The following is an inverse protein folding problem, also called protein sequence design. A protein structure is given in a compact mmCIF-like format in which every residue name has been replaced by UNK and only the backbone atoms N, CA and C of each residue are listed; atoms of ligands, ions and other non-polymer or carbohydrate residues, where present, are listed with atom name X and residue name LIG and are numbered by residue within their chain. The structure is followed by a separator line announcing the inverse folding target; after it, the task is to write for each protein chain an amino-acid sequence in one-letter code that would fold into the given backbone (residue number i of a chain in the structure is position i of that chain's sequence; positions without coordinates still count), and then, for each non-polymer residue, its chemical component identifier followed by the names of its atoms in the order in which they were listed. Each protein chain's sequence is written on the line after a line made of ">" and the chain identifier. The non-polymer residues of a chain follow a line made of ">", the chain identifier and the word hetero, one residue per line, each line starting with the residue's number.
data_IF_793418881420
#
_entry.id   IF_793418881420
#
_cell.length_a   1.000
_cell.length_b   1.000
_cell.length_c   1.000
_cell.angle_alpha   90.00
_cell.angle_beta   90.00
_cell.angle_gamma   90.00
#
_symmetry.space_group_name_H-M   'P 1'
#
loop_
_entity.id
_entity.type
_entity.pdbx_description
1 polymer ?
#
# COMPACT_ATOMS: atom_id res chain seq x y z
N UNK A 1 7.12 21.02 1.35
CA UNK A 1 8.62 21.18 1.06
C UNK A 1 8.66 19.81 -0.18
N UNK A 2 9.33 20.15 -1.35
CA UNK A 2 9.33 19.21 -2.32
C UNK A 2 11.04 18.53 -2.50
N UNK A 3 11.77 17.34 -2.17
CA UNK A 3 13.17 17.36 -2.16
C UNK A 3 13.20 15.81 -2.93
N UNK A 4 14.10 15.73 -4.27
CA UNK A 4 13.95 14.48 -4.72
C UNK A 4 14.98 13.32 -3.95
N UNK A 5 15.90 13.76 -2.99
CA UNK A 5 16.98 13.37 -2.38
C UNK A 5 17.18 14.57 -0.95
N UNK A 6 18.31 14.06 -0.63
CA UNK A 6 18.68 14.53 1.01
C UNK A 6 19.38 16.09 0.55
N UNK A 7 19.81 16.09 -0.64
CA UNK A 7 19.73 17.77 -1.40
C UNK A 7 18.97 18.22 -2.36
N UNK A 8 18.81 19.93 -2.44
CA UNK A 8 18.31 20.21 -3.12
C UNK A 8 16.33 20.18 -3.22
N UNK A 9 16.27 20.74 -1.46
CA UNK A 9 14.99 21.13 -1.78
C UNK A 9 14.56 22.17 -1.52
N UNK A 10 13.29 22.61 -2.43
CA UNK A 10 12.33 23.92 -2.93
C UNK A 10 11.05 23.67 -2.13
N UNK A 11 10.78 24.88 -1.49
CA UNK A 11 9.32 25.50 -0.90
C UNK A 11 8.43 25.00 -2.81
N UNK A 12 7.37 24.44 -3.00
CA UNK A 12 6.33 24.06 -3.76
C UNK A 12 5.13 24.07 -3.05
N UNK A 13 4.02 25.14 -3.38
CA UNK A 13 2.80 25.72 -3.48
C UNK A 13 2.44 24.05 -3.80
N UNK A 14 1.35 23.24 -2.69
CA UNK A 14 0.61 22.24 -3.09
C UNK A 14 -0.72 22.43 -3.99
N UNK A 15 -0.79 21.33 -4.78
CA UNK A 15 -2.06 21.68 -5.89
C UNK A 15 -3.12 21.17 -5.16
N UNK A 16 -4.39 21.71 -5.47
CA UNK A 16 -5.96 21.46 -5.58
C UNK A 16 -5.49 19.66 -5.08
N UNK A 17 -6.67 19.93 -3.71
CA UNK A 17 -6.84 18.25 -3.57
C UNK A 17 -5.28 17.57 -3.13
N UNK A 18 -4.46 18.64 -2.74
CA UNK A 18 -2.66 17.93 -1.83
C UNK A 18 -2.62 19.04 -0.82
N UNK A 19 -3.36 18.77 0.52
CA UNK A 19 -4.01 19.06 1.60
C UNK A 19 -2.52 18.37 2.54
N UNK A 20 -2.10 17.08 2.62
CA UNK A 20 -0.88 16.54 3.03
C UNK A 20 0.24 17.26 2.61
N UNK A 21 1.45 17.49 3.13
CA UNK A 21 2.88 16.54 3.46
C UNK A 21 3.55 15.58 3.53
N UNK A 22 4.15 15.05 2.54
CA UNK A 22 4.60 14.04 2.59
C UNK A 22 6.37 13.63 2.73
N UNK A 23 6.91 12.84 3.55
CA UNK A 23 8.38 12.17 3.58
C UNK A 23 8.31 11.19 3.52
N UNK A 24 8.84 10.31 1.99
CA UNK A 24 9.22 8.78 2.00
C UNK A 24 10.43 8.72 2.45
N UNK A 25 11.11 7.51 3.09
CA UNK A 25 11.96 7.45 3.04
C UNK A 25 12.44 5.91 3.12
N UNK A 26 13.15 6.04 2.10
CA UNK A 26 13.93 3.92 1.80
C UNK A 26 15.25 4.03 2.22
N UNK A 27 15.67 3.07 3.30
CA UNK A 27 16.82 2.67 3.53
C UNK A 27 16.92 1.34 3.20
N UNK A 28 18.30 0.94 2.76
CA UNK A 28 18.62 -0.19 2.25
C UNK A 28 19.98 -0.60 3.46
N UNK A 29 20.13 -1.61 3.85
CA UNK A 29 21.28 -2.07 4.50
C UNK A 29 21.84 -3.56 4.31
N UNK A 30 22.83 -3.22 3.69
CA UNK A 30 23.76 -4.94 3.28
C UNK A 30 25.15 -4.64 4.05
N UNK A 31 25.28 -5.47 4.55
CA UNK A 31 26.57 -6.17 5.67
C UNK A 31 26.60 -4.68 6.65
N UNK A 32 27.46 -3.70 6.51
CA UNK A 32 27.57 -2.01 7.03
C UNK A 32 27.59 -1.38 6.46
N UNK A 33 27.10 -1.19 5.41
CA UNK A 33 26.81 -0.42 4.57
C UNK A 33 25.17 -0.03 4.68
N UNK A 34 24.93 1.10 4.69
CA UNK A 34 23.68 1.65 5.02
C UNK A 34 23.43 3.05 4.05
N UNK A 35 22.68 3.07 2.67
CA UNK A 35 22.20 3.63 1.99
C UNK A 35 20.85 4.05 2.46
N UNK A 36 20.53 5.65 2.68
CA UNK A 36 19.21 6.69 3.68
C UNK A 36 19.14 7.41 1.98
N UNK A 37 17.55 7.08 1.78
CA UNK A 37 17.30 8.37 0.25
C UNK A 37 15.98 8.57 1.25
N UNK A 38 15.26 9.86 1.40
CA UNK A 38 14.85 11.26 1.46
C UNK A 38 14.22 11.68 0.48
N UNK A 39 13.04 11.49 0.49
CA UNK A 39 11.65 11.88 -0.69
C UNK A 39 11.20 12.65 0.36
N UNK A 40 10.83 14.22 0.01
CA UNK A 40 9.58 15.13 0.17
C UNK A 40 8.61 15.49 -0.87
N UNK A 41 7.45 15.68 -0.86
CA UNK A 41 6.37 16.14 -1.79
C UNK A 41 5.06 16.66 -0.73
N UNK A 42 4.35 17.34 -1.36
CA UNK A 42 2.72 17.17 -1.18
C UNK A 42 2.19 15.97 -1.51
N UNK A 43 1.01 15.73 -1.21
CA UNK A 43 0.09 14.26 -1.11
C UNK A 43 -1.03 14.73 -0.82
N UNK A 44 -2.13 14.14 -1.68
CA UNK A 44 -3.47 13.69 -1.23
C UNK A 44 -3.86 13.28 0.02
N UNK A 45 -5.26 13.96 0.74
CA UNK A 45 -5.61 13.39 1.89
C UNK A 45 -5.79 12.00 2.47
N UNK A 46 -6.13 11.02 1.41
CA UNK A 46 -6.29 9.43 1.54
C UNK A 46 -4.79 9.06 2.13
N UNK A 47 -3.83 9.48 2.09
CA UNK A 47 -2.57 9.11 2.58
C UNK A 47 -2.44 9.03 4.00
N UNK A 48 -1.71 8.21 4.38
CA UNK A 48 -1.46 7.84 5.68
C UNK A 48 -0.22 7.28 6.23
N UNK A 49 0.36 7.64 7.46
CA UNK A 49 1.48 6.77 7.90
C UNK A 49 1.83 5.56 7.65
N UNK A 50 2.95 4.98 7.34
CA UNK A 50 3.10 3.79 7.29
C UNK A 50 4.51 3.09 7.28
N UNK A 51 5.14 2.00 7.54
CA UNK A 51 6.66 1.57 7.88
C UNK A 51 6.37 0.26 6.80
N UNK A 52 7.13 -0.44 6.36
CA UNK A 52 7.27 -1.47 6.12
C UNK A 52 8.52 -2.23 6.04
N UNK A 53 9.65 -3.25 6.56
CA UNK A 53 10.94 -3.39 6.24
C UNK A 53 10.94 -5.00 6.01
N UNK A 54 11.78 -5.60 5.21
CA UNK A 54 12.11 -7.02 4.63
C UNK A 54 13.03 -7.51 4.61
N UNK A 55 13.36 -8.51 4.23
CA UNK A 55 14.79 -9.19 3.64
C UNK A 55 14.40 -9.30 2.23
N UNK A 56 15.74 -9.52 1.67
CA UNK A 56 15.81 -9.68 0.00
C UNK A 56 17.49 -10.03 0.02
N UNK A 57 17.32 -11.28 -0.67
CA UNK A 57 19.32 -11.32 -0.28
C UNK A 57 19.71 -11.72 0.73
N UNK A 58 20.79 -10.74 0.83
CA UNK A 58 21.83 -10.41 1.91
C UNK A 58 21.29 -8.91 2.85
N UNK A 59 20.22 -7.94 2.26
CA UNK A 59 19.58 -7.01 1.58
C UNK A 59 18.32 -7.02 3.41
N UNK A 60 18.39 -5.86 4.18
CA UNK A 60 17.24 -5.49 4.23
C UNK A 60 16.82 -4.23 3.83
N UNK A 61 15.23 -4.00 3.15
CA UNK A 61 14.74 -2.88 2.86
C UNK A 61 13.84 -2.16 4.06
N UNK A 62 13.58 -1.40 4.23
CA UNK A 62 12.79 -0.50 4.82
C UNK A 62 12.23 0.58 4.06
N UNK A 63 11.37 0.82 3.63
CA UNK A 63 10.48 1.93 3.51
C UNK A 63 9.15 2.73 4.69
N UNK A 64 9.59 3.49 4.86
CA UNK A 64 8.54 4.49 6.01
C UNK A 64 8.11 6.03 4.94
N UNK A 65 6.80 6.08 5.01
CA UNK A 65 5.77 7.27 4.56
C UNK A 65 4.95 8.04 5.97
N UNK A 66 5.63 9.16 5.85
CA UNK A 66 5.06 9.95 7.00
C UNK A 66 4.07 11.17 6.46
N UNK A 67 3.27 11.41 6.58
CA UNK A 67 2.05 12.68 6.35
C UNK A 67 1.93 13.42 7.37
N UNK A 68 1.89 14.93 7.43
CA UNK A 68 1.32 16.05 8.15
C UNK A 68 1.15 17.21 7.41
N UNK A 69 0.11 17.57 7.86
CA UNK A 69 -0.96 18.63 7.54
C UNK A 69 -0.76 20.34 7.63
N UNK A 70 0.26 20.80 7.99
CA UNK A 70 0.67 22.23 8.35
C UNK A 70 2.01 22.38 7.70
N UNK A 71 1.75 23.14 7.50
CA UNK A 71 2.62 24.38 6.16
C UNK A 71 4.07 24.04 6.61
N UNK A 72 4.91 23.40 5.18
CA UNK A 72 6.47 23.11 5.64
C UNK A 72 6.71 22.10 6.92
N UNK A 73 5.33 21.33 7.69
CA UNK A 73 6.01 20.18 8.34
C UNK A 73 6.83 19.21 8.11
N UNK A 74 7.13 18.76 6.64
CA UNK A 74 8.25 18.08 6.15
C UNK A 74 9.23 18.48 6.18
N UNK A 75 9.67 19.77 6.83
CA UNK A 75 11.23 20.61 6.55
C UNK A 75 12.28 19.56 7.26
N UNK A 76 13.25 19.40 6.71
CA UNK A 76 14.45 18.69 7.14
C UNK A 76 15.06 19.49 8.59
N UNK A 77 14.65 19.06 9.97
CA UNK A 77 15.37 19.47 10.91
C UNK A 77 16.80 18.73 11.35
N UNK A 78 17.67 20.45 11.20
CA UNK A 78 18.94 20.35 11.13
C UNK A 78 18.88 20.09 12.68
N UNK A 79 20.12 18.82 12.68
CA UNK A 79 20.50 17.96 13.55
C UNK A 79 19.84 16.86 14.14
N UNK A 80 18.75 16.26 13.73
CA UNK A 80 18.30 15.44 13.68
C UNK A 80 18.96 14.41 12.95
N UNK A 81 19.74 13.87 13.34
CA UNK A 81 20.21 12.49 13.04
C UNK A 81 19.08 11.37 13.51
N UNK A 82 18.71 10.34 12.47
CA UNK A 82 17.52 9.74 12.38
C UNK A 82 17.29 9.15 14.26
N UNK A 83 16.84 9.04 14.86
CA UNK A 83 16.27 8.84 16.23
C UNK A 83 17.23 7.26 16.39
N UNK A 84 17.90 7.58 17.57
CA UNK A 84 19.19 6.72 17.89
C UNK A 84 18.02 5.58 17.76
N UNK A 85 17.69 4.71 16.93
CA UNK A 85 16.79 3.55 17.51
C UNK A 85 17.00 2.44 18.62
N UNK A 86 15.82 2.90 19.33
CA UNK A 86 15.93 2.46 20.64
C UNK A 86 16.32 1.03 20.86
N UNK A 87 17.57 0.63 21.78
CA UNK A 87 17.71 -1.01 21.63
C UNK A 87 16.90 -1.51 22.67
N UNK A 88 15.84 -2.26 22.25
CA UNK A 88 14.93 -3.06 22.70
C UNK A 88 14.40 -4.42 22.27
N UNK A 89 14.41 -5.24 22.69
CA UNK A 89 14.01 -6.57 22.28
C UNK A 89 12.84 -6.21 21.54
N UNK A 90 12.34 -5.99 20.31
CA UNK A 90 11.40 -5.93 19.64
C UNK A 90 10.80 -7.23 19.14
N UNK A 91 9.12 -7.20 18.61
CA UNK A 91 9.00 -8.60 17.93
C UNK A 91 10.04 -9.27 16.98
N UNK A 92 9.77 -10.24 16.56
CA UNK A 92 10.81 -11.12 15.47
C UNK A 92 9.67 -11.55 14.50
N UNK A 93 9.75 -11.38 13.34
CA UNK A 93 8.74 -11.43 12.38
C UNK A 93 9.61 -12.55 11.64
N UNK A 94 9.24 -13.64 10.85
CA UNK A 94 9.76 -14.12 9.36
C UNK A 94 9.20 -13.26 8.16
N UNK A 95 10.65 -12.87 7.32
CA UNK A 95 10.69 -12.24 6.40
C UNK A 95 11.08 -12.79 5.06
N UNK A 96 10.61 -12.48 3.95
CA UNK A 96 11.07 -13.34 2.67
C UNK A 96 10.25 -11.92 1.67
N UNK A 97 10.95 -12.06 0.40
CA UNK A 97 10.73 -10.97 -0.56
C UNK A 97 10.39 -12.15 -1.80
N UNK A 98 9.37 -11.76 -2.44
CA UNK A 98 8.65 -12.31 -3.55
C UNK A 98 10.17 -12.10 -5.00
N UNK A 99 11.19 -11.01 -5.04
CA UNK A 99 12.66 -10.29 -5.60
C UNK A 99 13.22 -11.37 -5.84
N UNK A 100 13.71 -12.19 -4.31
CA UNK A 100 15.01 -13.04 -4.43
C UNK A 100 13.95 -14.39 -4.73
N UNK A 101 12.70 -14.60 -4.79
CA UNK A 101 12.40 -15.79 -4.09
C UNK A 101 12.22 -16.73 -2.71
N UNK A 102 12.62 -15.95 -2.24
CA UNK A 102 12.73 -16.67 -0.85
C UNK A 102 11.62 -17.00 -0.14
N UNK A 103 10.31 -16.05 -0.74
CA UNK A 103 9.15 -16.70 -0.15
C UNK A 103 8.52 -17.92 -0.51
N UNK A 104 8.71 -18.01 -1.99
CA UNK A 104 7.90 -18.89 -2.62
C UNK A 104 9.09 -20.18 -2.87
N UNK A 105 10.46 -19.98 -2.56
CA UNK A 105 11.08 -21.55 -1.86
C UNK A 105 11.11 -21.87 -0.42
N UNK A 106 10.17 -20.66 0.24
CA UNK A 106 10.40 -20.92 1.73
C UNK A 106 11.82 -20.83 2.75
N UNK A 107 12.38 -20.25 1.87
CA UNK A 107 14.01 -19.49 2.80
C UNK A 107 13.25 -18.55 3.37
N UNK A 108 12.72 -18.09 4.34
CA UNK A 108 11.80 -17.13 4.88
C UNK A 108 13.08 -17.04 6.08
N UNK A 109 13.37 -15.80 6.54
CA UNK A 109 14.36 -15.36 7.90
C UNK A 109 14.17 -14.71 8.59
N UNK A 110 14.52 -14.41 10.14
CA UNK A 110 13.92 -13.59 10.81
C UNK A 110 14.24 -12.52 10.88
N UNK A 111 13.41 -11.45 10.96
CA UNK A 111 13.44 -9.76 10.93
C UNK A 111 13.06 -9.36 12.41
N UNK A 112 13.74 -8.65 13.07
CA UNK A 112 13.92 -8.12 14.50
C UNK A 112 13.05 -6.26 14.04
N UNK A 113 11.93 -6.08 14.67
CA UNK A 113 11.07 -5.06 13.92
C UNK A 113 11.92 -4.31 14.81
N UNK A 114 11.96 -2.83 14.30
CA UNK A 114 12.35 -1.35 14.59
C UNK A 114 11.98 -0.75 16.05
N UNK A 115 10.57 -0.67 15.56
CA UNK A 115 9.91 0.11 15.88
C UNK A 115 8.74 -0.35 17.38
N UNK A 116 8.26 -0.25 18.33
CA UNK A 116 7.13 -0.94 19.52
C UNK A 116 6.16 -0.90 18.83
N UNK A 117 5.63 0.05 17.87
CA UNK A 117 4.01 -0.48 16.70
C UNK A 117 4.34 -1.21 15.76
N UNK A 118 5.03 -1.90 15.12
CA UNK A 118 5.42 -2.95 14.33
C UNK A 118 4.83 -4.12 14.56
N UNK A 119 4.46 -4.72 13.73
CA UNK A 119 3.70 -5.80 13.76
C UNK A 119 4.50 -6.98 12.56
N UNK A 120 3.86 -8.19 12.60
CA UNK A 120 4.81 -8.88 11.61
C UNK A 120 3.37 -8.89 10.21
N UNK A 121 3.83 -8.42 9.04
CA UNK A 121 3.37 -7.77 8.27
C UNK A 121 3.29 -9.17 6.95
N UNK A 122 2.39 -8.99 6.19
CA UNK A 122 2.14 -10.04 5.00
C UNK A 122 1.56 -9.57 3.81
N UNK A 123 2.36 -9.05 2.80
CA UNK A 123 1.30 -8.28 1.83
C UNK A 123 1.67 -9.03 0.91
N UNK A 124 0.55 -9.07 -0.12
CA UNK A 124 0.50 -9.91 -1.28
C UNK A 124 -0.51 -9.16 -2.43
N UNK A 125 0.55 -8.75 -3.46
CA UNK A 125 -0.21 -8.18 -4.48
C UNK A 125 0.12 -9.39 -5.88
N UNK A 126 -1.39 -9.40 -6.32
CA UNK A 126 -1.46 -10.66 -7.39
C UNK A 126 -2.24 -9.20 -8.69
N UNK A 127 -1.51 -8.78 -9.74
CA UNK A 127 -1.96 -8.38 -10.77
C UNK A 127 -2.30 -9.16 -12.23
N UNK A 128 -3.18 -8.95 -12.65
CA UNK A 128 -3.73 -9.01 -14.02
C UNK A 128 -2.52 -8.37 -15.24
N UNK A 129 -2.57 -9.38 -16.07
CA UNK A 129 -1.38 -8.92 -16.92
C UNK A 129 -1.47 -7.77 -17.86
N UNK A 130 -2.00 -6.83 -17.61
CA UNK A 130 -1.79 -5.42 -18.13
C UNK A 130 -1.72 -3.96 -17.54
N UNK A 131 -1.38 -4.55 -16.54
CA UNK A 131 -0.88 -3.08 -15.19
C UNK A 131 0.89 -3.86 -14.85
N UNK A 132 1.83 -3.67 -15.98
CA UNK A 132 3.48 -4.11 -15.39
C UNK A 132 3.76 -3.06 -14.53
N UNK A 133 2.86 -2.96 -13.16
CA UNK A 133 3.94 -2.88 -11.80
C UNK A 133 4.95 -3.66 -11.35
N UNK A 134 6.30 -2.78 -11.01
CA UNK A 134 7.15 -3.59 -10.99
C UNK A 134 7.53 -3.89 -9.33
N UNK A 135 6.10 -4.60 -8.47
CA UNK A 135 5.99 -4.54 -7.23
C UNK A 135 5.65 -5.57 -6.75
N UNK A 136 6.75 -5.60 -5.96
CA UNK A 136 6.87 -7.45 -5.33
C UNK A 136 5.63 -8.54 -5.03
N UNK A 137 5.34 -9.19 -5.83
CA UNK A 137 4.03 -9.84 -5.66
C UNK A 137 3.40 -10.95 -4.21
N UNK A 138 4.79 -10.51 -3.12
CA UNK A 138 4.83 -11.24 -2.44
C UNK A 138 5.98 -10.64 -1.39
N UNK A 139 5.53 -10.12 -0.11
CA UNK A 139 6.48 -9.48 1.29
C UNK A 139 6.05 -10.13 2.40
N UNK A 140 6.90 -10.79 3.18
CA UNK A 140 6.82 -10.61 4.73
C UNK A 140 7.73 -10.03 5.46
N UNK A 141 7.48 -9.35 6.86
CA UNK A 141 8.01 -8.88 7.52
C UNK A 141 7.71 -7.98 8.45
N UNK A 142 8.48 -6.89 8.67
CA UNK A 142 7.58 -5.83 9.56
C UNK A 142 6.78 -4.37 9.23
N UNK A 143 6.24 -4.17 10.10
CA UNK A 143 5.36 -2.69 9.73
C UNK A 143 4.39 -2.33 10.14
N UNK A 144 3.92 -1.07 10.50
CA UNK A 144 2.57 -0.90 10.58
C UNK A 144 2.05 -0.07 9.08
N UNK A 145 1.03 -0.67 9.01
CA UNK A 145 0.12 -0.94 7.36
C UNK A 145 -1.20 -0.17 7.84
N UNK A 146 -1.95 0.23 7.54
CA UNK A 146 -3.25 0.71 7.66
C UNK A 146 -4.24 -0.25 7.87
N UNK A 147 -5.29 -0.78 8.76
CA UNK A 147 -5.87 -1.94 8.48
C UNK A 147 -5.17 -3.00 9.21
N UNK A 148 -4.12 -3.27 9.65
CA UNK A 148 -2.94 -3.82 10.70
C UNK A 148 -4.01 -3.96 12.40
N UNK A 149 -4.21 -4.77 12.96
CA UNK A 149 -3.82 -6.25 12.58
C UNK A 149 -5.18 -7.14 11.80
N UNK A 150 -4.50 -7.29 10.31
CA UNK A 150 -5.39 -8.56 9.53
C UNK A 150 -5.52 -9.76 9.70
N UNK A 151 -6.13 -10.19 8.90
CA UNK A 151 -6.06 -11.83 9.05
C UNK A 151 -5.66 -12.18 7.88
N UNK A 152 -4.18 -13.13 8.36
CA UNK A 152 -3.14 -13.91 7.65
C UNK A 152 -4.16 -14.63 6.09
N UNK A 153 -3.54 -14.02 4.78
CA UNK A 153 -4.08 -14.44 3.80
C UNK A 153 -3.13 -15.08 2.90
N UNK A 154 -3.24 -16.34 3.26
CA UNK A 154 -1.96 -16.92 1.72
C UNK A 154 -3.23 -16.85 0.53
N UNK A 155 -2.65 -16.50 -0.59
CA UNK A 155 -3.12 -17.02 -1.95
C UNK A 155 -4.65 -16.59 -2.43
N UNK A 156 -4.71 -16.17 -2.83
CA UNK A 156 -6.54 -15.58 -3.72
C UNK A 156 -6.80 -17.09 -3.81
N UNK A 157 -6.32 -18.07 -4.67
CA UNK A 157 -7.07 -19.47 -4.67
C UNK A 157 -7.25 -20.41 -3.69
N UNK A 158 -6.26 -20.05 -2.48
CA UNK A 158 -6.34 -21.12 -1.51
C UNK A 158 -7.57 -21.03 -0.69
N UNK A 159 -8.49 -19.28 -0.70
CA UNK A 159 -9.07 -18.98 0.18
C UNK A 159 -10.56 -19.41 -0.32
N UNK A 160 -11.52 -20.50 0.71
CA UNK A 160 -12.82 -20.83 0.16
C UNK A 160 -13.40 -19.75 -0.81
N UNK A 161 -14.95 -19.72 -1.43
CA UNK A 161 -15.96 -19.08 -1.97
C UNK A 161 -16.58 -18.89 -0.86
N UNK A 162 -16.92 -17.76 -0.27
CA UNK A 162 -17.76 -17.18 1.03
C UNK A 162 -18.98 -17.12 0.65
N UNK A 163 -19.85 -17.39 -0.42
CA UNK A 163 -21.18 -17.37 -0.99
C UNK A 163 -21.68 -15.97 -0.98
N UNK A 164 -20.75 -14.71 -1.00
CA UNK A 164 -21.21 -13.51 -1.84
C UNK A 164 -20.54 -13.65 -3.62
N UNK A 165 -21.35 -13.15 -3.98
CA UNK A 165 -21.02 -12.30 -5.73
C UNK A 165 -21.41 -10.80 -5.68
N UNK A 166 -19.75 -10.66 -6.41
CA UNK A 166 -20.30 -9.09 -6.34
C UNK A 166 -19.39 -8.75 -8.06
N UNK A 167 -19.92 -7.46 -8.88
CA UNK A 167 -19.48 -6.79 -9.95
C UNK A 167 -18.04 -7.20 -10.04
N UNK A 168 -17.14 -7.31 -11.01
CA UNK A 168 -15.92 -7.10 -10.89
C UNK A 168 -15.64 -6.30 -12.33
N UNK A 169 -14.48 -5.22 -12.38
CA UNK A 169 -14.45 -4.75 -13.52
C UNK A 169 -12.99 -3.86 -13.24
N UNK A 170 -11.84 -3.20 -14.42
CA UNK A 170 -11.06 -2.13 -13.54
C UNK A 170 -11.30 -1.80 -14.78
N UNK A 171 -11.34 -0.25 -15.07
CA UNK A 171 -10.73 0.46 -16.00
C UNK A 171 -11.38 2.05 -15.69
N UNK A 172 -12.20 2.40 -16.76
CA UNK A 172 -13.26 4.02 -16.90
C UNK A 172 -14.68 2.90 -17.05
N UNK A 173 -15.45 4.31 -16.74
CA UNK A 173 -17.26 4.00 -16.71
C UNK A 173 -17.28 3.56 -18.16
N UNK A 174 -16.25 3.44 -19.32
CA UNK A 174 -16.85 3.56 -20.62
C UNK A 174 -16.28 2.48 -21.15
N UNK A 175 -14.95 2.04 -20.94
CA UNK A 175 -13.96 1.02 -21.36
C UNK A 175 -13.69 0.23 -19.92
N UNK A 176 -14.02 -1.27 -19.76
CA UNK A 176 -13.31 -1.78 -18.60
C UNK A 176 -14.37 -2.15 -17.60
N UNK A 177 -15.13 -0.65 -17.22
CA UNK A 177 -16.34 -0.99 -16.33
C UNK A 177 -17.68 -0.61 -16.92
N UNK A 178 -17.81 -0.82 -18.31
CA UNK A 178 -18.99 -0.55 -18.61
C UNK A 178 -19.95 -1.75 -18.58
N UNK A 179 -21.59 -1.41 -18.39
CA UNK A 179 -22.34 -2.72 -18.07
C UNK A 179 -22.04 -3.89 -18.46
N UNK A 180 -21.34 -4.23 -20.24
CA UNK A 180 -21.77 -4.95 -20.99
C UNK A 180 -20.10 -5.89 -20.51
N UNK A 181 -18.84 -5.07 -19.88
CA UNK A 181 -17.84 -5.56 -19.69
C UNK A 181 -17.76 -6.05 -18.44
N UNK A 182 -18.56 -5.44 -17.31
CA UNK A 182 -18.34 -6.12 -15.95
C UNK A 182 -18.97 -7.15 -15.59
N UNK A 183 -18.50 -8.34 -14.76
CA UNK A 183 -18.86 -9.30 -14.69
C UNK A 183 -19.12 -9.72 -13.35
N UNK A 184 -19.78 -10.85 -12.73
CA UNK A 184 -19.94 -11.24 -11.38
C UNK A 184 -19.21 -11.94 -11.22
N UNK A 185 -18.19 -12.25 -10.07
CA UNK A 185 -17.48 -13.04 -9.64
C UNK A 185 -17.81 -13.14 -8.33
N UNK A 186 -17.04 -14.74 -8.06
CA UNK A 186 -17.61 -15.74 -6.68
C UNK A 186 -16.22 -15.09 -5.29
N UNK A 187 -17.00 -14.21 -4.85
CA UNK A 187 -16.06 -13.36 -3.40
C UNK A 187 -15.37 -14.95 -2.67
N UNK A 188 -14.27 -14.16 -2.09
CA UNK A 188 -13.64 -15.48 -1.55
C UNK A 188 -12.93 -15.01 -0.13
N UNK A 189 -13.28 -15.89 0.95
CA UNK A 189 -12.54 -16.06 2.47
C UNK A 189 -13.47 -14.47 2.91
N UNK A 190 -12.35 -14.02 3.86
CA UNK A 190 -13.23 -12.53 4.57
C UNK A 190 -13.70 -11.15 3.78
N UNK A 191 -13.93 -11.44 2.24
CA UNK A 191 -13.92 -10.61 1.35
C UNK A 191 -15.29 -10.66 1.11
N UNK A 192 -16.40 -10.17 2.25
CA UNK A 192 -17.39 -10.67 1.81
C UNK A 192 -18.65 -9.31 1.70
N UNK A 193 -17.72 -8.10 1.52
CA UNK A 193 -18.02 -6.63 0.77
C UNK A 193 -17.88 -6.76 -0.78
N UNK A 194 -19.18 -5.88 -1.59
CA UNK A 194 -19.14 -5.38 -2.64
C UNK A 194 -18.52 -4.48 -2.87
N UNK A 195 -17.61 -3.80 -3.18
CA UNK A 195 -16.95 -2.75 -3.79
C UNK A 195 -16.70 -2.21 -4.72
N UNK A 196 -17.15 -0.83 -4.93
CA UNK A 196 -17.29 0.39 -6.08
C UNK A 196 -16.37 1.64 -5.48
N UNK A 197 -15.08 1.67 -6.22
CA UNK A 197 -14.13 2.57 -5.79
C UNK A 197 -14.11 3.42 -6.84
N UNK A 198 -14.14 4.40 -7.22
CA UNK A 198 -13.97 5.76 -8.04
C UNK A 198 -12.93 6.72 -7.48
N UNK A 199 -12.25 7.31 -8.94
CA UNK A 199 -10.88 7.97 -8.34
C UNK A 199 -9.92 8.65 -9.51
N UNK A 200 -9.29 9.27 -9.42
CA UNK A 200 -7.85 9.60 -10.78
C UNK A 200 -6.83 9.23 -10.59
N UNK A 201 -6.61 8.43 -11.90
CA UNK A 201 -5.38 7.84 -11.60
C UNK A 201 -4.25 8.71 -11.36
N UNK A 202 -3.02 8.26 -11.06
CA UNK A 202 -1.93 9.16 -10.95
C UNK A 202 -1.15 9.14 -11.59
N UNK A 203 -0.75 8.29 -12.69
CA UNK A 203 -0.35 8.72 -14.01
C UNK A 203 -0.60 9.08 -15.15
N UNK A 204 -2.29 9.03 -15.30
CA UNK A 204 -2.67 9.64 -16.44
C UNK A 204 -3.52 11.01 -16.25
N UNK A 205 -4.15 11.10 -14.97
CA UNK A 205 -5.15 11.96 -14.74
C UNK A 205 -6.92 11.69 -15.27
N UNK A 206 -6.90 10.01 -15.38
CA UNK A 206 -7.72 9.99 -16.05
C UNK A 206 -8.83 8.97 -14.84
N UNK A 207 -10.32 9.24 -15.16
CA UNK A 207 -11.34 8.89 -14.23
C UNK A 207 -10.84 7.23 -14.25
N UNK A 208 -10.42 6.82 -13.27
CA UNK A 208 -10.59 5.20 -13.06
C UNK A 208 -11.52 5.04 -12.18
N UNK A 209 -12.18 3.29 -12.46
CA UNK A 209 -13.08 2.76 -11.66
C UNK A 209 -12.67 1.15 -11.64
N UNK A 210 -13.33 0.58 -10.04
CA UNK A 210 -12.72 -0.49 -9.97
C UNK A 210 -13.89 -1.07 -8.85
N UNK A 211 -14.61 -2.25 -9.41
CA UNK A 211 -15.36 -2.92 -9.05
C UNK A 211 -14.60 -4.30 -8.65
N UNK A 212 -15.55 -5.12 -7.17
CA UNK A 212 -14.86 -6.13 -7.03
C UNK A 212 -15.20 -6.53 -4.85
N UNK A 213 -15.08 -7.57 -5.17
CA UNK A 213 -14.97 -8.44 -3.65
C UNK A 213 -14.04 -7.90 -2.55
N UNK A 214 -14.43 -7.24 -1.07
CA UNK A 214 -13.71 -6.25 -0.32
C UNK A 214 -14.17 -6.85 1.07
N UNK A 215 -13.07 -6.40 1.79
CA UNK A 215 -13.07 -6.66 3.73
C UNK A 215 -13.69 -5.39 4.11
N UNK A 216 -14.45 -5.01 5.00
CA UNK A 216 -14.94 -3.63 5.48
C UNK A 216 -13.85 -2.62 5.62
N UNK A 217 -12.84 -3.52 5.98
CA UNK A 217 -11.15 -2.29 6.41
C UNK A 217 -11.05 -1.86 5.30
N UNK A 218 -11.12 -2.02 3.85
CA UNK A 218 -10.74 -1.61 3.03
C UNK A 218 -11.92 -0.78 2.26
N UNK A 219 -12.85 -0.85 2.82
CA UNK A 219 -13.85 0.71 2.33
C UNK A 219 -13.19 1.59 3.21
N UNK A 220 -12.25 2.07 3.62
CA UNK A 220 -11.65 3.16 4.58
C UNK A 220 -10.76 4.05 3.84
N UNK A 221 -10.80 3.97 1.99
CA UNK A 221 -9.99 5.41 1.50
C UNK A 221 -8.73 4.55 1.47
N UNK A 222 -7.89 4.71 2.13
CA UNK A 222 -6.59 4.75 2.63
C UNK A 222 -5.50 3.62 1.68
N UNK A 223 -6.71 2.53 1.79
CA UNK A 223 -6.29 0.53 1.09
C UNK A 223 -6.20 0.73 -0.71
N UNK A 224 -7.54 1.33 -0.97
CA UNK A 224 -7.39 1.28 -2.25
C UNK A 224 -6.84 2.45 -2.68
N UNK A 225 -6.49 3.77 -2.22
CA UNK A 225 -6.03 4.64 -2.69
C UNK A 225 -4.14 3.96 -2.81
N UNK A 226 -3.67 3.50 -1.84
CA UNK A 226 -2.23 2.64 -2.15
C UNK A 226 -2.61 1.31 -3.33
N UNK A 227 -3.28 0.87 -3.06
CA UNK A 227 -3.29 -0.36 -3.89
C UNK A 227 -3.77 -0.12 -5.66
N UNK A 228 -3.96 1.17 -5.87
CA UNK A 228 -4.49 1.38 -7.76
C UNK A 228 -4.44 2.73 -7.68
N UNK A 229 -3.30 3.54 -7.08
CA UNK A 229 -3.18 4.52 -7.42
C UNK A 229 -3.75 5.49 -7.28
N UNK A 230 -4.44 5.61 -6.96
CA UNK A 230 -5.52 6.53 -6.82
C UNK A 230 -5.58 8.03 -6.24
N UNK A 231 -6.38 8.73 -6.70
CA UNK A 231 -6.40 10.13 -5.58
C UNK A 231 -7.57 10.73 -6.17
N UNK A 232 -8.25 11.67 -4.94
CA UNK A 232 -9.80 11.87 -4.92
C UNK A 232 -11.02 10.88 -5.07
N UNK A 233 -10.36 10.31 -3.82
CA UNK A 233 -11.76 8.54 -4.23
C UNK A 233 -12.60 9.00 -3.36
N UNK A 234 -13.63 8.01 -4.52
CA UNK A 234 -15.31 8.00 -4.37
C UNK A 234 -15.09 6.56 -3.63
N UNK A 235 -15.41 5.83 -2.48
CA UNK A 235 -15.59 4.28 -2.32
C UNK A 235 -17.11 4.19 -2.03
N UNK A 236 -17.76 3.43 -2.32
CA UNK A 236 -18.89 2.81 -2.08
C UNK A 236 -18.94 1.39 -1.92
N UNK A 237 -18.81 0.89 -0.75
CA UNK A 237 -19.21 -0.87 0.05
C UNK A 237 -20.90 -0.79 0.41
N UNK A 238 -20.83 -2.21 0.09
CA UNK A 238 -22.20 -2.67 0.01
C UNK A 238 -22.41 -4.45 0.39
N UNK A 239 -23.43 -4.62 1.51
CA UNK A 239 -23.66 -5.89 2.18
C UNK A 239 -24.89 -6.28 0.87
N UNK A 240 -24.68 -7.58 0.75
CA UNK A 240 -25.29 -8.31 -0.37
C UNK A 240 -24.98 -8.36 -1.79
N UNK A 241 -25.33 -9.93 -2.17
CA UNK A 241 -24.84 -10.27 -3.19
C UNK A 241 -25.42 -9.66 -4.43
N UNK A 242 -24.61 -8.73 -5.74
CA UNK A 242 -24.67 -7.82 -6.92
C UNK A 242 -24.99 -6.26 -6.63
N UNK A 243 -24.90 -6.36 -5.16
CA UNK A 243 -25.34 -4.83 -4.68
C UNK A 243 -24.78 -3.72 -4.92
N UNK A 244 -23.69 -4.06 -6.02
CA UNK A 244 -22.47 -3.28 -6.81
C UNK A 244 -22.71 -3.24 -8.73
N UNK A 245 -23.87 -3.67 -8.62
CA UNK A 245 -24.28 -3.34 -10.28
C UNK A 245 -23.74 -1.48 -10.68
N UNK A 246 -23.17 -1.99 -12.17
CA UNK A 246 -22.98 -0.68 -13.05
C UNK A 246 -24.28 -0.15 -13.41
N UNK A 247 -25.41 0.33 -13.14
CA UNK A 247 -26.91 0.75 -12.98
C UNK A 247 -26.74 1.96 -14.51
#
# INVERSE_FOLDING_TARGET
>A
MQCASNQNCLVKECAPGQDLCRTTVLHEWEDDNELEVVMRDCAHYEKTNRTMSYRVDSKIISLAEIVCATDLCNRPKPGARGLAFPRGRYLECMSCSSLDQSCERGREQILQCRYPGEQCIEVVTLQSTERSSKDENYTRGCGSLPGCPGTAVLNLKDLPPNGFQCYSCEGNSTHGCSSEETSLIDCRGPMNQCLEATGLDVLGNRSYTVRGCTTASWCQGSHVADAFLLTHLNISCCDGSGCNDPR
#
